data_IF_753540024354
#
_entry.id   IF_753540024354
#
_cell.length_a   1.000
_cell.length_b   1.000
_cell.length_c   1.000
_cell.angle_alpha   90.00
_cell.angle_beta   90.00
_cell.angle_gamma   90.00
#
_symmetry.space_group_name_H-M   'P 1'
#
loop_
_entity.id
_entity.type
_entity.pdbx_description
1 polymer ?
#
# COMPACT_ATOMS: atom_id res chain seq x y z
N UNK A 1 5.37 6.92 -11.48
CA UNK A 1 4.60 7.22 -11.90
C UNK A 1 4.78 7.21 -13.30
N UNK A 2 3.62 6.76 -14.46
CA UNK A 2 3.62 7.37 -15.74
C UNK A 2 3.35 8.82 -16.24
N UNK A 3 4.34 9.03 -16.91
CA UNK A 3 3.71 10.77 -17.50
C UNK A 3 2.08 11.21 -17.81
N UNK A 4 1.25 10.01 -17.81
CA UNK A 4 0.19 10.32 -18.13
C UNK A 4 -0.50 10.90 -17.03
N UNK A 5 -0.55 10.46 -15.54
CA UNK A 5 -1.13 10.92 -14.10
C UNK A 5 -0.78 12.44 -14.29
N UNK A 6 0.44 12.81 -14.32
CA UNK A 6 0.87 14.17 -14.30
C UNK A 6 0.28 15.03 -15.06
N UNK A 7 -0.42 14.73 -16.64
CA UNK A 7 -0.76 15.39 -17.90
C UNK A 7 -2.61 15.28 -17.41
N UNK A 8 -2.92 13.81 -17.25
CA UNK A 8 -4.34 13.95 -16.59
C UNK A 8 -4.48 14.90 -15.62
N UNK A 9 -3.93 15.22 -14.63
CA UNK A 9 -4.12 16.10 -13.32
C UNK A 9 -4.09 17.49 -13.61
N UNK A 10 -3.60 18.16 -14.71
CA UNK A 10 -3.12 19.28 -15.30
C UNK A 10 -1.67 19.96 -14.06
N UNK A 11 -0.86 19.05 -13.61
CA UNK A 11 -0.23 19.16 -12.74
C UNK A 11 1.20 19.33 -13.25
N UNK A 12 2.09 19.81 -12.36
CA UNK A 12 3.53 20.43 -12.78
C UNK A 12 4.06 19.17 -12.19
N UNK A 13 5.06 18.55 -13.53
CA UNK A 13 5.96 17.41 -13.89
C UNK A 13 6.65 16.36 -12.51
N UNK A 14 6.69 15.53 -12.43
CA UNK A 14 7.47 14.79 -11.70
C UNK A 14 8.30 15.09 -10.47
N UNK A 15 8.69 16.15 -10.59
CA UNK A 15 9.97 16.98 -10.06
C UNK A 15 9.90 17.88 -9.20
N UNK A 16 8.00 18.03 -9.42
CA UNK A 16 7.41 19.24 -8.05
C UNK A 16 6.36 18.14 -7.73
N UNK A 17 6.35 16.70 -7.39
CA UNK A 17 5.34 16.54 -6.73
C UNK A 17 4.74 16.89 -5.62
N UNK A 18 3.07 16.49 -5.77
CA UNK A 18 2.48 17.24 -4.46
C UNK A 18 2.61 16.54 -3.45
N UNK A 19 2.74 15.13 -3.19
CA UNK A 19 2.87 14.50 -1.84
C UNK A 19 4.50 14.86 -1.42
N UNK A 20 5.37 14.47 -2.45
CA UNK A 20 6.80 15.10 -1.76
C UNK A 20 6.72 16.45 -1.38
N UNK A 21 5.97 17.63 -2.04
CA UNK A 21 6.26 19.06 -1.00
C UNK A 21 5.54 18.87 0.12
N UNK A 22 4.44 18.49 0.43
CA UNK A 22 3.43 18.01 1.71
C UNK A 22 4.52 17.53 2.56
N UNK A 23 4.98 16.36 2.19
CA UNK A 23 5.84 15.54 2.85
C UNK A 23 7.27 16.31 3.53
N UNK A 24 8.02 17.28 2.74
CA UNK A 24 9.06 17.59 3.11
C UNK A 24 8.01 19.17 4.12
N UNK A 25 6.98 19.44 3.66
CA UNK A 25 6.48 20.38 4.78
C UNK A 25 6.08 20.25 6.02
N UNK A 26 5.37 18.89 5.95
CA UNK A 26 5.46 18.41 7.63
C UNK A 26 6.80 18.19 8.45
N UNK A 27 7.65 17.65 7.55
CA UNK A 27 9.07 17.67 8.03
C UNK A 27 9.87 18.76 8.36
N UNK A 28 9.39 20.11 8.21
CA UNK A 28 9.97 21.37 7.48
C UNK A 28 9.73 21.75 9.51
N UNK A 29 11.26 22.38 9.75
CA UNK A 29 10.82 23.13 11.08
C UNK A 29 10.07 24.83 10.94
N UNK A 30 9.60 24.86 9.62
CA UNK A 30 9.28 26.00 9.62
C UNK A 30 7.97 25.70 8.00
N UNK A 31 6.80 25.24 8.95
CA UNK A 31 6.07 24.74 7.51
C UNK A 31 5.42 25.96 7.02
N UNK A 32 5.67 25.80 5.63
CA UNK A 32 5.07 26.57 4.50
C UNK A 32 3.20 26.65 4.55
N UNK A 33 2.53 27.92 4.66
CA UNK A 33 1.04 27.60 4.69
C UNK A 33 0.39 27.03 3.57
N UNK A 34 -0.48 25.55 3.93
CA UNK A 34 -1.01 24.52 2.65
C UNK A 34 -1.45 25.63 1.81
N UNK A 35 -2.04 26.62 1.93
CA UNK A 35 -3.20 27.61 1.12
C UNK A 35 -2.05 27.56 0.20
N UNK A 36 -0.88 27.79 -0.07
CA UNK A 36 0.53 28.18 -0.86
C UNK A 36 0.78 27.23 -1.60
N UNK A 37 1.12 25.73 -1.22
CA UNK A 37 1.19 24.42 -2.03
C UNK A 37 -0.16 24.66 -2.66
N UNK A 38 -1.07 24.63 -2.39
CA UNK A 38 -2.40 24.12 -3.01
C UNK A 38 -2.66 25.19 -4.21
N UNK A 39 -2.44 26.88 -4.07
CA UNK A 39 -2.36 27.72 -5.25
C UNK A 39 -1.09 26.95 -6.40
N UNK A 40 -0.34 26.61 -5.63
CA UNK A 40 0.98 26.12 -6.94
C UNK A 40 0.88 25.29 -7.21
N UNK A 41 -0.30 24.35 -6.95
CA UNK A 41 -0.87 22.29 -7.52
C UNK A 41 -2.19 23.33 -8.35
N UNK A 42 -3.15 24.52 -7.85
CA UNK A 42 -3.93 24.67 -8.53
C UNK A 42 -4.81 23.42 -8.16
N UNK A 43 -4.93 23.25 -6.84
CA UNK A 43 -5.81 22.56 -6.28
C UNK A 43 -6.84 23.39 -5.17
N UNK A 44 -7.68 22.61 -4.74
CA UNK A 44 -8.54 23.13 -3.27
C UNK A 44 -7.45 22.74 -1.87
N UNK A 45 -7.41 23.46 -1.19
CA UNK A 45 -6.96 23.00 0.28
C UNK A 45 -7.75 22.31 1.02
N UNK A 46 -8.80 21.80 0.76
CA UNK A 46 -9.65 20.61 1.47
C UNK A 46 -9.03 19.59 1.02
N UNK A 47 -8.49 19.61 -0.69
CA UNK A 47 -7.77 18.36 -1.11
C UNK A 47 -6.20 17.92 -0.41
N UNK A 48 -5.68 19.25 0.01
CA UNK A 48 -4.62 18.75 0.01
C UNK A 48 -4.74 18.17 1.79
N UNK A 49 -5.42 19.32 2.71
CA UNK A 49 -6.06 18.50 4.03
C UNK A 49 -6.29 16.81 3.86
N UNK A 50 -6.97 16.28 2.74
CA UNK A 50 -7.96 15.54 2.75
C UNK A 50 -6.38 14.23 2.32
N UNK A 51 -5.61 14.39 1.37
CA UNK A 51 -4.12 13.82 1.10
C UNK A 51 -3.18 13.74 2.49
N UNK A 52 -2.96 14.90 3.18
CA UNK A 52 -2.51 14.93 4.39
C UNK A 52 -2.81 13.76 5.69
N UNK A 53 -4.33 13.84 6.18
CA UNK A 53 -5.13 13.36 6.88
C UNK A 53 -5.21 11.57 6.33
N UNK A 54 -5.23 11.14 4.73
CA UNK A 54 -5.19 10.02 4.66
C UNK A 54 -4.15 9.63 4.90
N UNK A 55 -2.80 9.82 4.28
CA UNK A 55 -1.52 9.38 4.08
C UNK A 55 -0.89 9.12 5.59
N UNK A 56 -0.71 8.33 6.33
CA UNK A 56 -0.41 8.31 7.99
C UNK A 56 1.48 9.50 7.87
N UNK A 57 2.22 8.89 6.76
CA UNK A 57 3.26 9.57 7.10
C UNK A 57 3.11 10.65 6.69
N UNK A 58 2.02 11.33 6.69
CA UNK A 58 1.83 13.24 6.32
C UNK A 58 1.12 13.32 7.06
N UNK A 59 1.04 13.21 8.30
CA UNK A 59 0.30 13.50 9.12
C UNK A 59 0.70 14.28 9.77
N UNK A 60 0.79 15.53 10.70
CA UNK A 60 1.69 16.54 11.78
C UNK A 60 2.07 15.82 12.48
N UNK A 61 1.15 14.90 13.62
CA UNK A 61 1.46 14.32 14.78
C UNK A 61 2.35 13.33 14.66
N UNK A 62 2.78 12.62 13.00
CA UNK A 62 3.83 11.43 13.29
C UNK A 62 5.36 12.12 12.57
N UNK A 63 5.37 13.54 12.49
CA UNK A 63 6.25 14.20 12.06
C UNK A 63 7.91 13.97 13.01
N UNK A 64 7.73 13.54 14.53
CA UNK A 64 8.36 13.16 15.34
C UNK A 64 9.00 11.62 15.55
N UNK A 65 8.24 10.87 14.94
CA UNK A 65 8.13 8.99 14.86
C UNK A 65 8.73 8.62 13.92
N UNK A 66 9.69 7.77 14.49
CA UNK A 66 10.40 7.22 14.20
C UNK A 66 10.45 5.73 13.75
N UNK A 67 9.22 4.82 14.82
CA UNK A 67 8.92 3.69 14.50
C UNK A 67 7.05 3.56 14.16
N UNK A 68 6.48 2.65 13.34
CA UNK A 68 5.41 2.91 13.39
C UNK A 68 4.76 1.50 13.88
N UNK A 69 3.94 1.24 14.72
CA UNK A 69 3.71 -0.27 14.85
C UNK A 69 2.22 -0.39 14.12
N UNK A 70 1.96 -1.55 13.33
CA UNK A 70 0.92 -1.88 12.54
C UNK A 70 -0.40 -1.91 13.57
N UNK A 71 -1.59 -0.97 13.02
CA UNK A 71 -2.45 -1.58 13.66
C UNK A 71 -3.99 -1.86 12.90
N UNK A 72 -3.59 -2.64 12.10
CA UNK A 72 -4.17 -3.51 11.08
C UNK A 72 -5.32 -4.58 11.54
N UNK A 73 -6.43 -4.67 11.37
CA UNK A 73 -7.49 -6.02 11.81
C UNK A 73 -6.32 -7.02 12.57
N UNK A 74 -5.49 -7.89 11.27
CA UNK A 74 -4.99 -9.17 11.36
C UNK A 74 -4.06 -9.26 12.70
N UNK A 75 -3.02 -7.77 12.59
CA UNK A 75 -1.82 -7.84 13.55
C UNK A 75 -3.08 -7.84 15.15
N UNK A 76 -4.08 -6.95 15.06
CA UNK A 76 -4.92 -7.03 16.20
C UNK A 76 -5.20 -7.96 16.82
N UNK A 77 -6.08 -8.70 16.01
CA UNK A 77 -6.61 -9.85 16.17
C UNK A 77 -5.27 -10.95 16.67
N UNK A 78 -4.31 -10.75 16.25
CA UNK A 78 -3.01 -11.86 16.66
C UNK A 78 -2.65 -11.91 18.33
N UNK A 79 -3.22 -10.04 18.81
CA UNK A 79 -2.67 -9.83 20.35
C UNK A 79 -1.48 -9.53 19.95
N UNK A 80 -0.50 -9.37 19.47
CA UNK A 80 1.01 -9.51 18.92
C UNK A 80 1.41 -7.43 19.50
N UNK A 81 0.44 -6.77 19.01
CA UNK A 81 0.80 -5.51 19.27
C UNK A 81 1.15 -4.62 20.27
N UNK A 82 0.47 -4.81 21.45
CA UNK A 82 0.83 -4.43 22.65
C UNK A 82 2.42 -4.30 22.99
N UNK A 83 2.73 -5.89 23.00
CA UNK A 83 4.09 -6.48 23.64
C UNK A 83 5.13 -5.57 22.79
N UNK A 84 5.10 -5.68 21.17
CA UNK A 84 6.01 -5.20 20.49
C UNK A 84 6.00 -3.82 20.71
N UNK A 85 4.81 -2.77 20.66
CA UNK A 85 4.68 -1.26 21.04
C UNK A 85 5.66 -0.89 22.04
N UNK A 86 5.53 -1.96 23.07
CA UNK A 86 6.33 -1.19 24.44
C UNK A 86 7.65 -2.06 24.57
N UNK A 87 8.24 -2.73 23.61
CA UNK A 87 9.30 -3.39 23.57
C UNK A 87 10.08 -1.97 22.34
N UNK A 88 9.30 -1.17 21.36
CA UNK A 88 9.86 -0.21 20.66
C UNK A 88 9.57 1.28 21.39
N UNK A 89 8.97 1.41 22.42
CA UNK A 89 8.65 2.53 23.26
C UNK A 89 10.17 2.49 24.00
N UNK A 90 10.12 1.24 24.86
CA UNK A 90 11.26 1.14 26.07
C UNK A 90 12.64 1.10 24.91
N UNK A 91 13.00 1.15 23.73
CA UNK A 91 13.89 1.18 22.83
C UNK A 91 14.09 2.41 22.81
N UNK A 92 13.03 3.18 22.41
CA UNK A 92 12.93 4.43 21.44
C UNK A 92 12.67 5.79 22.00
N UNK A 93 12.17 5.47 22.76
CA UNK A 93 11.08 6.34 24.15
C UNK A 93 9.70 6.58 22.78
N UNK A 94 9.24 7.30 24.16
CA UNK A 94 7.36 7.22 24.07
C UNK A 94 7.15 7.92 23.01
N UNK A 95 7.55 8.82 22.40
CA UNK A 95 7.20 9.81 21.74
C UNK A 95 7.91 10.01 20.23
N UNK A 96 8.51 8.74 20.27
CA UNK A 96 9.20 8.02 19.04
C UNK A 96 8.58 7.20 18.44
N UNK A 97 7.31 6.50 19.28
CA UNK A 97 6.95 5.65 18.72
C UNK A 97 5.23 5.94 17.99
N UNK A 98 4.61 5.72 17.23
CA UNK A 98 3.31 5.88 16.51
C UNK A 98 2.33 4.43 15.97
N UNK A 99 1.58 4.70 15.44
CA UNK A 99 0.40 3.47 14.70
C UNK A 99 0.21 3.55 13.77
N UNK A 100 0.05 3.00 12.53
CA UNK A 100 -0.64 3.00 11.29
C UNK A 100 -1.28 2.15 11.36
N UNK A 101 -2.28 2.12 10.09
CA UNK A 101 -2.76 1.04 9.90
C UNK A 101 -2.22 0.22 8.74
N UNK A 102 -2.51 -1.46 8.30
CA UNK A 102 -1.81 -2.03 7.84
C UNK A 102 -0.65 -1.90 6.92
N UNK A 103 0.45 -2.71 6.96
CA UNK A 103 1.49 -2.40 6.80
C UNK A 103 1.80 -3.41 5.32
N UNK A 104 0.61 -4.11 5.34
CA UNK A 104 0.83 -5.23 4.61
C UNK A 104 1.18 -6.69 5.28
N UNK A 105 1.71 -7.11 6.08
CA UNK A 105 1.98 -8.36 6.54
C UNK A 105 1.35 -9.27 7.49
N UNK A 106 0.03 -8.86 6.67
CA UNK A 106 -1.34 -9.45 7.58
C UNK A 106 -0.53 -11.17 7.78
N UNK A 107 -0.04 -11.56 6.86
CA UNK A 107 0.13 -13.20 7.19
C UNK A 107 1.46 -13.69 8.32
N UNK A 108 1.96 -12.59 8.36
CA UNK A 108 3.47 -12.74 9.61
C UNK A 108 2.50 -12.10 11.06
N UNK A 109 2.01 -11.29 11.58
CA UNK A 109 1.85 -10.28 11.84
C UNK A 109 2.79 -10.00 12.52
N UNK A 110 3.00 -9.63 13.89
CA UNK A 110 3.78 -8.52 14.79
C UNK A 110 4.78 -7.41 13.47
N UNK A 111 3.66 -6.47 13.17
CA UNK A 111 4.25 -5.59 11.61
C UNK A 111 4.51 -4.53 12.43
N UNK A 112 5.43 -4.11 12.15
CA UNK A 112 6.04 -2.45 12.78
C UNK A 112 7.12 -1.54 11.02
N UNK A 113 6.87 -0.78 11.30
CA UNK A 113 7.98 -0.23 10.01
C UNK A 113 8.50 1.24 10.75
N UNK A 114 10.40 0.75 10.47
CA UNK A 114 11.13 2.01 10.93
C UNK A 114 12.13 2.52 10.17
N UNK A 115 12.85 3.65 9.98
CA UNK A 115 13.55 4.04 8.87
C UNK A 115 13.24 3.95 7.47
N UNK A 116 11.84 3.75 6.87
CA UNK A 116 11.55 3.57 5.80
C UNK A 116 11.16 2.10 5.36
N UNK A 117 11.67 0.83 6.05
CA UNK A 117 11.73 -0.15 5.98
C UNK A 117 10.68 -1.21 6.71
N UNK A 118 9.61 -2.11 6.20
CA UNK A 118 8.65 -2.78 6.95
C UNK A 118 8.98 -4.32 7.39
N UNK A 119 9.17 -4.22 8.87
CA UNK A 119 9.56 -5.25 9.38
C UNK A 119 8.43 -6.62 10.03
N UNK A 120 8.45 -8.05 9.89
CA UNK A 120 7.45 -8.45 10.60
C UNK A 120 7.85 -10.11 10.88
N UNK A 121 6.75 -10.87 11.54
CA UNK A 121 7.20 -12.18 12.15
C UNK A 121 8.61 -12.25 12.91
N UNK A 122 9.43 -13.25 11.93
CA UNK A 122 10.31 -13.51 13.39
C UNK A 122 11.31 -12.18 13.13
N UNK A 123 11.15 -11.25 12.78
CA UNK A 123 12.05 -9.91 12.63
C UNK A 123 12.13 -9.27 14.05
N UNK A 124 10.87 -9.57 14.59
CA UNK A 124 10.77 -8.77 16.02
C UNK A 124 12.04 -9.54 17.07
N UNK A 125 12.59 -10.58 16.72
CA UNK A 125 13.34 -11.48 17.56
C UNK A 125 14.91 -10.38 17.18
N UNK A 126 15.18 -9.61 15.84
CA UNK A 126 16.40 -9.35 15.72
C UNK A 126 16.20 -7.29 15.73
N UNK A 127 15.01 -7.02 16.66
CA UNK A 127 14.72 -5.38 16.47
C UNK A 127 16.17 -4.25 17.01
N UNK A 128 16.60 -5.20 18.33
CA UNK A 128 17.89 -4.61 18.84
C UNK A 128 19.31 -4.50 17.21
N UNK A 129 19.29 -5.19 16.19
CA UNK A 129 20.08 -5.22 15.05
C UNK A 129 19.42 -4.21 14.20
N UNK A 130 18.04 -3.92 14.12
CA UNK A 130 17.27 -3.31 13.15
C UNK A 130 17.40 -1.89 13.68
N UNK A 131 17.49 -1.63 14.89
CA UNK A 131 17.48 -0.27 15.85
C UNK A 131 18.76 0.57 15.57
N UNK A 132 19.67 -0.96 15.31
CA UNK A 132 21.51 -0.60 15.37
C UNK A 132 21.31 0.11 13.67
N UNK A 133 20.23 0.09 12.77
CA UNK A 133 20.76 0.41 11.51
C UNK A 133 21.59 -0.75 10.70
N UNK A 134 21.88 -2.46 11.17
CA UNK A 134 22.45 -3.52 10.86
C UNK A 134 21.61 -3.90 10.05
N UNK A 135 22.24 -4.54 8.81
CA UNK A 135 21.79 -5.44 7.75
C UNK A 135 21.05 -6.33 8.16
N UNK A 136 20.00 -7.11 8.47
CA UNK A 136 19.11 -8.13 8.45
C UNK A 136 18.63 -9.02 7.22
N UNK A 137 18.84 -10.12 7.09
CA UNK A 137 18.71 -10.92 5.89
C UNK A 137 16.70 -11.08 6.91
N UNK A 138 16.14 -10.89 5.44
CA UNK A 138 14.45 -10.59 5.86
C UNK A 138 14.40 -12.22 5.38
N UNK A 139 13.49 -13.36 5.91
CA UNK A 139 13.08 -14.37 5.20
C UNK A 139 12.00 -14.19 4.41
N UNK A 140 11.70 -14.34 3.07
CA UNK A 140 10.83 -14.17 1.86
C UNK A 140 9.76 -15.00 2.09
N UNK A 141 9.30 -14.50 2.04
CA UNK A 141 7.72 -15.16 2.28
C UNK A 141 7.04 -16.12 0.85
N UNK A 142 6.92 -17.24 0.80
CA UNK A 142 7.01 -17.70 -0.11
C UNK A 142 5.23 -18.48 -0.07
N UNK A 143 4.00 -17.98 -1.05
CA UNK A 143 3.39 -19.23 -1.38
C UNK A 143 3.49 -19.85 -2.31
N UNK A 144 2.39 -21.17 -2.16
CA UNK A 144 2.55 -22.06 -2.69
C UNK A 144 0.77 -22.68 -3.58
N UNK A 145 0.47 -22.46 -4.44
CA UNK A 145 -0.99 -23.14 -5.11
C UNK A 145 -0.50 -23.98 -4.74
N UNK A 146 -1.67 -25.21 -3.77
CA UNK A 146 -1.95 -26.48 -3.87
C UNK A 146 -2.92 -26.94 -5.30
N UNK A 147 -3.37 -25.80 -6.30
CA UNK A 147 -3.97 -25.96 -7.09
C UNK A 147 -3.23 -26.60 -8.43
N UNK A 148 -4.10 -27.96 -8.93
CA UNK A 148 -3.25 -28.73 -9.26
C UNK A 148 -4.16 -28.21 -11.34
N UNK A 149 -4.48 -27.20 -11.30
CA UNK A 149 -4.31 -26.10 -12.60
C UNK A 149 -4.21 -24.65 -12.28
N UNK A 150 -2.95 -24.13 -12.64
CA UNK A 150 -3.27 -22.44 -12.37
C UNK A 150 -3.75 -22.06 -13.38
N UNK A 151 -5.09 -21.26 -13.60
CA UNK A 151 -5.54 -20.45 -14.29
C UNK A 151 -4.75 -19.34 -15.22
N UNK A 152 -4.05 -17.94 -13.64
CA UNK A 152 -3.76 -16.94 -14.26
C UNK A 152 -1.83 -17.13 -14.20
N UNK A 153 -1.74 -18.50 -13.68
CA UNK A 153 -0.36 -18.87 -13.78
C UNK A 153 0.21 -19.29 -14.98
N UNK A 154 -0.97 -19.91 -15.59
CA UNK A 154 -0.25 -21.07 -16.92
C UNK A 154 0.19 -20.47 -17.73
N UNK A 155 1.45 -21.53 -18.26
CA UNK A 155 2.44 -21.23 -19.30
C UNK A 155 1.88 -20.24 -20.47
N UNK A 156 0.57 -20.55 -20.50
CA UNK A 156 -0.42 -20.33 -21.68
C UNK A 156 -1.17 -18.94 -22.24
N UNK A 157 -0.26 -17.99 -20.52
CA UNK A 157 -0.38 -16.48 -20.50
C UNK A 157 1.07 -16.27 -20.49
N UNK A 158 2.20 -16.91 -20.48
CA UNK A 158 3.41 -16.46 -20.14
C UNK A 158 3.89 -15.48 -21.26
N UNK A 159 4.00 -15.58 -22.35
CA UNK A 159 3.76 -14.12 -23.39
C UNK A 159 2.69 -13.75 -24.23
N UNK A 160 3.13 -12.83 -24.54
CA UNK A 160 2.28 -11.32 -25.17
C UNK A 160 1.61 -12.53 -26.61
N UNK A 161 2.26 -13.03 -26.87
CA UNK A 161 2.10 -14.01 -28.58
C UNK A 161 0.86 -14.59 -27.63
N UNK A 162 1.09 -15.65 -26.86
CA UNK A 162 0.24 -16.45 -25.98
C UNK A 162 -0.85 -15.94 -25.80
N UNK A 163 -0.98 -14.63 -25.30
CA UNK A 163 -2.04 -13.65 -24.53
C UNK A 163 -2.67 -13.54 -26.24
N UNK A 164 -2.18 -13.15 -26.90
CA UNK A 164 -3.00 -12.73 -28.51
C UNK A 164 -3.87 -14.02 -29.14
N UNK A 165 -3.32 -14.89 -29.09
CA UNK A 165 -3.67 -16.10 -29.43
C UNK A 165 -4.99 -16.56 -28.58
N UNK A 166 -4.82 -16.22 -27.28
CA UNK A 166 -6.15 -16.43 -26.43
C UNK A 166 -6.94 -15.57 -26.24
N UNK A 167 -6.81 -14.35 -26.85
CA UNK A 167 -7.71 -13.65 -27.08
C UNK A 167 -8.08 -13.42 -28.24
N UNK A 168 -7.09 -13.96 -29.32
CA UNK A 168 -8.49 -14.06 -30.49
C UNK A 168 -8.94 -15.24 -30.71
N UNK A 169 -9.07 -16.38 -30.06
CA UNK A 169 -9.53 -17.46 -29.39
C UNK A 169 -11.08 -17.00 -29.38
N UNK A 170 -10.87 -16.03 -27.91
CA UNK A 170 -12.16 -15.77 -27.19
C UNK A 170 -12.68 -14.85 -28.27
N UNK A 171 -12.40 -13.68 -29.27
CA UNK A 171 -13.10 -13.09 -30.16
C UNK A 171 -13.58 -13.91 -31.53
N UNK A 172 -13.64 -15.12 -31.42
CA UNK A 172 -14.31 -15.77 -32.06
C UNK A 172 -15.65 -16.91 -31.41
N UNK A 173 -15.40 -16.69 -30.14
CA UNK A 173 -16.35 -17.65 -29.32
C UNK A 173 -17.87 -16.66 -29.85
N UNK A 174 -18.72 -17.50 -29.49
CA UNK A 174 -20.25 -16.31 -29.78
C UNK A 174 -20.66 -15.87 -28.68
N UNK A 175 -21.17 -15.12 -28.83
CA UNK A 175 -21.30 -13.78 -27.47
C UNK A 175 -22.16 -14.35 -26.73
N UNK A 176 -23.02 -15.18 -26.64
CA UNK A 176 -23.86 -16.16 -26.07
C UNK A 176 -22.93 -16.87 -25.06
N UNK A 177 -22.46 -17.44 -25.61
CA UNK A 177 -21.40 -18.35 -24.72
C UNK A 177 -20.62 -17.52 -24.01
N UNK A 178 -19.81 -16.21 -24.05
CA UNK A 178 -19.27 -15.69 -23.30
C UNK A 178 -19.89 -15.06 -22.41
N UNK A 179 -21.47 -14.35 -22.42
CA UNK A 179 -22.28 -14.25 -21.95
C UNK A 179 -22.41 -15.28 -20.66
N UNK A 180 -22.79 -16.10 -20.71
CA UNK A 180 -23.46 -17.22 -19.99
C UNK A 180 -22.10 -17.39 -19.10
N UNK A 181 -21.15 -17.97 -19.93
CA UNK A 181 -20.16 -17.94 -19.07
C UNK A 181 -19.61 -16.91 -17.95
N UNK A 182 -19.62 -15.88 -18.27
CA UNK A 182 -19.51 -15.01 -17.53
C UNK A 182 -20.56 -14.66 -16.18
N UNK A 183 -22.02 -14.73 -16.58
CA UNK A 183 -23.13 -15.37 -15.60
C UNK A 183 -22.89 -16.60 -14.38
N UNK A 184 -22.55 -17.64 -15.45
CA UNK A 184 -21.92 -18.68 -14.63
C UNK A 184 -20.86 -18.22 -13.45
N UNK A 185 -20.02 -17.72 -13.75
CA UNK A 185 -19.07 -17.46 -12.96
C UNK A 185 -18.86 -16.49 -12.36
N UNK A 186 -20.24 -16.38 -11.75
CA UNK A 186 -20.63 -14.99 -10.51
C UNK A 186 -20.21 -13.95 -10.02
N UNK A 187 -18.98 -13.45 -10.94
CA UNK A 187 -17.80 -12.29 -11.44
C UNK A 187 -19.12 -10.89 -10.83
N UNK A 188 -20.04 -11.18 -12.08
CA UNK A 188 -21.35 -9.61 -11.52
C UNK A 188 -21.72 -9.27 -10.28
N UNK A 189 -21.89 -10.91 -9.61
CA UNK A 189 -22.11 -10.33 -8.09
C UNK A 189 -21.68 -10.41 -7.38
N UNK A 190 -19.89 -10.07 -7.79
CA UNK A 190 -18.99 -9.42 -6.58
C UNK A 190 -18.44 -8.39 -6.85
N UNK A 191 -18.56 -7.45 -7.90
CA UNK A 191 -17.68 -6.19 -8.03
C UNK A 191 -19.06 -5.31 -7.97
N UNK A 192 -18.80 -4.11 -6.90
CA UNK A 192 -19.34 -2.88 -6.88
C UNK A 192 -20.38 -2.20 -8.65
N UNK A 193 -19.55 -2.23 -9.27
CA UNK A 193 -20.16 -2.12 -10.36
C UNK A 193 -21.23 -2.62 -11.32
N UNK A 194 -21.32 -3.71 -10.23
CA UNK A 194 -22.41 -4.56 -11.52
C UNK A 194 -24.23 -4.25 -10.56
N UNK A 195 -23.66 -3.41 -9.47
CA UNK A 195 -24.84 -2.95 -8.57
C UNK A 195 -25.42 -1.80 -8.92
N UNK A 196 -24.63 -0.88 -9.62
CA UNK A 196 -25.19 0.24 -9.60
C UNK A 196 -26.37 0.03 -11.09
N UNK A 197 -26.63 -0.34 -11.40
CA UNK A 197 -26.90 -1.01 -12.94
C UNK A 197 -27.89 -1.94 -12.78
N UNK A 198 -28.88 -2.43 -11.96
CA UNK A 198 -29.85 -3.21 -11.66
C UNK A 198 -30.69 -2.52 -10.38
#
# INVERSE_FOLDING_TARGET
>A
MSKNISNLSGRIGLKDNLFKQISENTLSEKPQDIKEIAKKHNLGVSTLHGAESFYEFLRPSHREKKAFVCNGSACMCAGTQEKLKDTLKEKLGNDKVGEMFCLGHCYENHAFHYDGENYAGKDIEKIDQIIKGEEIKQEKFFSKSFATTSFLMDDKLSSTDQFKDQLNKFLKTDKKEIVKSLLDSCLLYTSDAADEWL
#
